data_IF_519056640553
#
_entry.id   IF_519056640553
#
_cell.length_a   1.000
_cell.length_b   1.000
_cell.length_c   1.000
_cell.angle_alpha   90.00
_cell.angle_beta   90.00
_cell.angle_gamma   90.00
#
_symmetry.space_group_name_H-M   'P 1'
#
loop_
_entity.id
_entity.type
_entity.pdbx_description
1 polymer ?
#
# COMPACT_ATOMS: atom_id res chain seq x y z
N UNK A 1 22.43 -24.64 21.36
CA UNK A 1 21.62 -24.46 21.76
C UNK A 1 22.58 -22.80 21.87
N UNK A 2 22.00 -21.65 21.66
CA UNK A 2 22.80 -20.52 22.07
C UNK A 2 21.90 -19.99 22.68
N UNK A 3 22.58 -19.15 23.76
CA UNK A 3 21.52 -18.29 24.50
C UNK A 3 22.70 -16.74 24.64
N UNK A 4 21.95 -16.15 24.36
CA UNK A 4 21.80 -14.75 24.25
C UNK A 4 20.92 -13.82 25.66
N UNK A 5 22.05 -13.27 26.48
CA UNK A 5 21.38 -12.34 28.01
C UNK A 5 21.31 -10.94 26.98
N UNK A 6 20.01 -10.56 27.39
CA UNK A 6 19.77 -9.08 26.48
C UNK A 6 19.10 -8.27 27.71
N UNK A 7 19.52 -7.14 27.92
CA UNK A 7 18.37 -6.35 28.93
C UNK A 7 17.75 -5.18 28.35
N UNK A 8 16.50 -5.23 28.44
CA UNK A 8 15.83 -3.73 28.11
C UNK A 8 15.03 -3.53 29.36
N UNK A 9 16.13 -2.20 29.98
CA UNK A 9 16.06 -1.81 31.40
C UNK A 9 16.08 -2.54 32.36
N UNK A 10 15.45 -2.87 33.60
CA UNK A 10 15.67 -3.63 34.30
C UNK A 10 15.23 -5.12 34.55
N UNK A 11 14.87 -5.19 33.27
CA UNK A 11 13.81 -6.85 32.71
C UNK A 11 14.75 -7.04 32.08
N UNK A 12 15.95 -8.38 32.39
CA UNK A 12 16.77 -9.00 31.96
C UNK A 12 15.72 -10.66 31.54
N UNK A 13 16.44 -10.94 29.76
CA UNK A 13 15.29 -11.75 29.15
C UNK A 13 16.72 -12.54 28.60
N UNK A 14 16.32 -14.18 28.52
CA UNK A 14 17.41 -15.12 28.28
C UNK A 14 16.84 -15.59 26.86
N UNK A 15 16.98 -15.52 25.95
CA UNK A 15 16.70 -16.06 24.44
C UNK A 15 17.65 -17.48 24.54
N UNK A 16 16.74 -18.24 24.66
CA UNK A 16 17.42 -19.80 23.83
C UNK A 16 16.96 -19.95 22.67
N UNK A 17 17.75 -20.13 21.37
CA UNK A 17 17.59 -20.55 20.56
C UNK A 17 18.14 -21.90 20.68
N UNK A 18 16.73 -22.68 20.20
CA UNK A 18 17.12 -24.70 20.07
C UNK A 18 17.92 -24.56 18.78
N UNK A 19 18.17 -25.94 18.21
CA UNK A 19 19.41 -25.80 17.29
C UNK A 19 18.16 -25.95 16.04
N UNK A 20 16.71 -26.12 16.28
CA UNK A 20 16.11 -25.89 15.35
C UNK A 20 15.42 -24.13 14.62
N UNK A 21 16.20 -23.45 15.55
CA UNK A 21 15.72 -21.75 15.35
C UNK A 21 14.61 -21.82 15.94
N UNK A 22 13.83 -22.27 16.83
CA UNK A 22 12.74 -22.06 17.61
C UNK A 22 12.80 -21.06 18.73
N UNK A 23 12.67 -19.68 18.78
CA UNK A 23 12.58 -18.71 19.46
C UNK A 23 11.31 -18.79 20.91
N UNK A 24 12.23 -19.25 22.02
CA UNK A 24 11.46 -19.47 23.66
C UNK A 24 11.81 -18.07 24.20
N UNK A 25 10.89 -17.51 24.77
CA UNK A 25 11.34 -16.58 25.76
C UNK A 25 10.54 -16.66 26.52
N UNK A 26 11.40 -17.33 27.90
CA UNK A 26 11.47 -16.91 29.45
C UNK A 26 11.46 -15.59 30.41
N UNK A 27 10.01 -15.25 30.63
CA UNK A 27 10.63 -13.87 31.39
C UNK A 27 10.37 -14.33 32.91
N UNK A 28 11.74 -14.07 33.70
CA UNK A 28 11.55 -14.58 34.93
C UNK A 28 11.55 -13.75 36.34
N UNK A 29 10.40 -12.29 35.88
CA UNK A 29 9.99 -11.57 36.92
C UNK A 29 8.47 -11.84 37.02
N UNK A 30 7.85 -12.64 36.19
CA UNK A 30 6.24 -12.88 36.57
C UNK A 30 5.83 -13.24 38.45
N UNK A 31 6.86 -13.47 38.93
CA UNK A 31 6.51 -13.79 40.87
C UNK A 31 6.27 -13.49 41.58
N UNK A 32 7.14 -11.88 41.57
CA UNK A 32 6.39 -11.07 42.58
C UNK A 32 5.22 -10.12 42.77
N UNK A 33 4.82 -9.94 41.67
CA UNK A 33 3.96 -8.80 41.50
C UNK A 33 2.42 -9.38 41.93
N UNK A 34 2.01 -10.34 42.36
CA UNK A 34 0.50 -11.10 42.65
C UNK A 34 0.86 -11.15 44.49
N UNK A 35 1.39 -10.54 45.32
CA UNK A 35 1.10 -9.81 46.28
C UNK A 35 0.04 -9.00 46.65
N UNK A 36 -1.12 -9.16 47.11
CA UNK A 36 -2.23 -8.56 47.89
C UNK A 36 -1.36 -7.51 48.82
N UNK A 37 -1.95 -6.21 48.52
CA UNK A 37 -1.58 -5.38 49.17
C UNK A 37 -2.59 -4.82 50.19
N UNK A 38 -2.16 -4.91 51.50
CA UNK A 38 -3.02 -4.66 52.86
C UNK A 38 -3.85 -3.41 52.62
N UNK A 39 -3.72 -1.96 52.24
CA UNK A 39 -3.66 -1.44 51.58
C UNK A 39 -5.29 -1.03 51.33
N UNK A 40 -5.58 -2.28 50.01
CA UNK A 40 -6.69 -2.43 49.48
C UNK A 40 -7.96 -2.63 49.89
N UNK A 41 -9.02 -2.03 50.40
CA UNK A 41 -10.23 -2.60 50.67
C UNK A 41 -10.92 -3.28 49.46
N UNK A 42 -12.14 -4.24 49.92
CA UNK A 42 -13.23 -4.77 48.87
C UNK A 42 -13.93 -3.36 48.02
N UNK A 43 -13.85 -2.34 48.83
CA UNK A 43 -14.15 -1.35 47.69
C UNK A 43 -13.64 -0.66 46.82
N UNK A 44 -12.33 -0.46 47.41
CA UNK A 44 -11.33 -0.40 46.39
C UNK A 44 -11.03 -1.01 45.13
N UNK A 45 -11.11 -2.06 45.68
CA UNK A 45 -11.35 -3.28 44.46
C UNK A 45 -12.41 -3.17 43.79
N UNK A 46 -13.28 -3.24 43.82
CA UNK A 46 -14.87 -3.02 43.19
C UNK A 46 -14.46 -1.66 42.11
N UNK A 47 -14.62 -0.60 43.08
CA UNK A 47 -13.91 0.88 42.13
C UNK A 47 -12.85 0.65 41.07
N UNK A 48 -12.00 -0.21 41.07
CA UNK A 48 -10.75 0.11 40.21
C UNK A 48 -11.41 -1.40 39.40
N UNK A 49 -12.03 -2.17 39.10
CA UNK A 49 -12.88 -3.22 37.99
C UNK A 49 -13.94 -2.42 37.65
N UNK A 50 -14.79 -1.76 38.37
CA UNK A 50 -16.03 -0.62 37.31
C UNK A 50 -14.87 -0.01 36.20
N UNK A 51 -13.76 1.03 36.91
CA UNK A 51 -13.07 1.80 35.93
C UNK A 51 -12.16 1.06 34.65
N UNK A 52 -11.73 -0.05 34.88
CA UNK A 52 -11.14 -1.15 34.05
C UNK A 52 -12.01 -1.28 33.11
N UNK A 53 -13.64 -1.79 33.56
CA UNK A 53 -14.63 -2.17 32.51
C UNK A 53 -15.00 -1.12 31.64
N UNK A 54 -15.43 0.03 32.25
CA UNK A 54 -15.31 1.16 31.23
C UNK A 54 -14.53 1.59 30.18
N UNK A 55 -12.92 1.36 30.86
CA UNK A 55 -12.12 2.00 30.10
C UNK A 55 -11.78 0.48 28.47
N UNK A 56 -11.99 -0.66 29.15
CA UNK A 56 -12.21 -1.53 28.21
C UNK A 56 -13.79 -1.57 26.88
N UNK A 57 -14.67 -1.14 27.54
CA UNK A 57 -15.82 -0.50 26.62
C UNK A 57 -15.37 0.60 25.74
N UNK A 58 -14.61 1.46 26.25
CA UNK A 58 -14.33 2.69 25.63
C UNK A 58 -13.72 2.34 24.33
N UNK A 59 -11.96 1.70 24.82
CA UNK A 59 -11.69 0.83 23.87
C UNK A 59 -11.90 0.02 22.33
N UNK A 60 -13.14 -0.65 22.98
CA UNK A 60 -13.82 -1.47 22.18
C UNK A 60 -14.98 -0.77 20.94
N UNK A 61 -15.47 -0.06 21.90
CA UNK A 61 -15.99 1.06 20.71
C UNK A 61 -15.24 2.50 19.73
N UNK A 62 -14.16 2.76 20.39
CA UNK A 62 -12.60 3.57 19.73
C UNK A 62 -12.14 2.47 18.43
N UNK A 63 -11.86 1.36 18.91
CA UNK A 63 -11.39 0.09 18.04
C UNK A 63 -12.36 -0.14 16.89
N UNK A 64 -14.12 -0.34 17.44
CA UNK A 64 -14.86 -0.43 15.92
C UNK A 64 -14.59 1.05 15.08
N UNK A 65 -14.94 2.26 15.46
CA UNK A 65 -15.02 3.49 15.44
C UNK A 65 -13.25 3.78 14.12
N UNK A 66 -12.61 3.31 14.73
CA UNK A 66 -11.53 2.94 13.77
C UNK A 66 -11.30 2.09 12.63
N UNK A 67 -11.78 0.59 12.73
CA UNK A 67 -11.63 0.43 11.65
C UNK A 67 -13.18 0.44 10.65
N UNK A 68 -14.26 0.74 11.22
CA UNK A 68 -15.07 1.52 9.98
C UNK A 68 -14.92 2.76 9.28
N UNK A 69 -13.42 3.83 9.67
CA UNK A 69 -13.16 5.10 9.03
C UNK A 69 -11.80 4.06 8.19
N UNK A 70 -11.25 2.90 8.46
CA UNK A 70 -10.21 2.62 7.75
C UNK A 70 -10.48 1.51 6.84
N UNK A 71 -11.53 1.00 6.56
CA UNK A 71 -12.65 0.23 6.07
C UNK A 71 -12.77 0.79 4.98
N UNK A 72 -13.66 2.43 5.43
CA UNK A 72 -14.02 3.30 4.45
C UNK A 72 -12.88 4.06 3.70
N UNK A 73 -12.27 4.29 4.44
CA UNK A 73 -10.48 5.46 3.23
C UNK A 73 -10.33 4.03 2.55
N UNK A 74 -10.16 2.81 2.96
CA UNK A 74 -9.96 1.67 1.78
C UNK A 74 -10.58 1.50 0.96
N UNK A 75 -11.77 1.40 0.71
CA UNK A 75 -12.65 1.23 -0.29
C UNK A 75 -12.50 2.44 -1.03
N UNK A 76 -12.24 3.43 -0.48
CA UNK A 76 -12.13 4.97 -1.53
C UNK A 76 -10.95 5.03 -2.55
N UNK A 77 -9.36 4.23 -1.24
CA UNK A 77 -8.22 4.08 -2.07
C UNK A 77 -8.46 3.12 -3.30
N UNK A 78 -9.40 2.08 -2.93
CA UNK A 78 -9.52 1.11 -4.17
C UNK A 78 -10.29 1.20 -5.07
N UNK A 79 -11.19 2.27 -5.10
CA UNK A 79 -11.75 3.08 -5.77
C UNK A 79 -11.38 3.59 -6.47
N UNK A 80 -10.76 4.39 -6.27
CA UNK A 80 -9.44 5.40 -7.08
C UNK A 80 -8.48 4.69 -8.15
N UNK A 81 -7.88 3.81 -7.49
CA UNK A 81 -7.00 2.80 -8.14
C UNK A 81 -7.53 2.18 -9.29
N UNK A 82 -9.02 1.91 -9.24
CA UNK A 82 -9.43 0.91 -10.46
C UNK A 82 -9.64 2.42 -11.35
N UNK A 83 -10.44 3.58 -11.11
CA UNK A 83 -10.55 4.24 -11.69
C UNK A 83 -8.92 4.67 -12.83
N UNK A 84 -8.23 5.05 -11.96
CA UNK A 84 -7.03 4.58 -12.41
C UNK A 84 -6.50 4.24 -13.73
N UNK A 85 -6.77 2.77 -13.06
CA UNK A 85 -6.43 1.67 -14.15
C UNK A 85 -6.89 2.00 -15.21
N UNK A 86 -8.58 1.78 -15.44
CA UNK A 86 -9.22 2.16 -16.53
C UNK A 86 -8.64 3.27 -17.25
N UNK A 87 -8.40 4.44 -16.92
CA UNK A 87 -7.88 5.64 -17.50
C UNK A 87 -6.73 4.69 -18.57
N UNK A 88 -5.82 4.47 -17.63
CA UNK A 88 -4.48 3.81 -18.33
C UNK A 88 -4.52 3.12 -19.52
N UNK A 89 -5.51 2.14 -19.39
CA UNK A 89 -6.24 0.73 -20.27
C UNK A 89 -6.91 1.77 -21.30
N UNK A 90 -7.68 2.59 -21.28
CA UNK A 90 -8.28 3.81 -22.24
C UNK A 90 -7.19 4.20 -23.26
N UNK A 91 -5.88 4.61 -22.30
CA UNK A 91 -4.73 5.75 -22.55
C UNK A 91 -3.83 4.31 -23.94
N UNK A 92 -3.80 3.23 -23.45
CA UNK A 92 -3.04 2.38 -24.07
C UNK A 92 -3.73 2.15 -25.70
N UNK A 93 -5.26 1.65 -25.18
CA UNK A 93 -5.63 1.94 -26.55
C UNK A 93 -5.79 2.84 -27.37
N UNK A 94 -6.01 4.03 -27.07
CA UNK A 94 -6.00 4.70 -27.70
C UNK A 94 -4.49 5.18 -28.53
N UNK A 95 -3.78 4.95 -27.36
CA UNK A 95 -1.88 5.26 -28.24
C UNK A 95 -2.31 4.40 -28.66
N UNK A 96 -1.72 2.84 -28.90
CA UNK A 96 -2.22 2.17 -29.80
C UNK A 96 -2.74 2.46 -31.10
N UNK A 97 -3.84 2.93 -31.35
CA UNK A 97 -4.80 3.15 -32.59
C UNK A 97 -4.34 4.48 -33.24
N UNK A 98 -3.41 5.47 -32.39
CA UNK A 98 -2.88 6.41 -32.48
C UNK A 98 -1.61 6.09 -33.24
N UNK A 99 -0.74 5.35 -33.37
CA UNK A 99 0.25 4.35 -33.48
C UNK A 99 -0.21 3.89 -34.24
N UNK A 100 -0.83 3.17 -34.88
CA UNK A 100 -1.01 2.13 -35.89
C UNK A 100 -1.40 3.67 -37.18
N UNK A 101 -2.11 4.42 -36.93
CA UNK A 101 -2.42 5.53 -38.03
C UNK A 101 -0.82 6.19 -38.08
N UNK A 102 -0.05 6.66 -37.34
CA UNK A 102 0.91 6.74 -37.85
C UNK A 102 1.36 6.11 -38.76
N UNK A 103 1.96 4.92 -38.20
CA UNK A 103 2.59 3.82 -39.31
C UNK A 103 2.33 3.37 -40.77
N UNK A 104 1.13 3.82 -41.22
CA UNK A 104 0.60 3.91 -42.01
C UNK A 104 0.14 4.63 -42.90
N UNK A 105 0.72 6.49 -42.52
CA UNK A 105 0.39 7.46 -42.99
C UNK A 105 2.14 7.25 -43.53
N UNK A 106 3.51 6.74 -42.90
CA UNK A 106 4.26 6.79 -43.12
C UNK A 106 4.72 5.85 -44.14
N UNK A 107 3.92 4.62 -44.20
CA UNK A 107 3.89 3.73 -45.39
C UNK A 107 3.63 4.25 -46.89
N UNK A 108 2.73 5.15 -46.16
CA UNK A 108 2.17 5.63 -47.30
C UNK A 108 2.67 7.21 -48.29
N UNK A 109 3.48 7.99 -47.31
CA UNK A 109 4.16 9.21 -47.51
C UNK A 109 4.88 8.67 -48.69
N UNK A 110 6.21 7.80 -48.69
CA UNK A 110 6.98 7.87 -50.39
C UNK A 110 6.30 7.54 -51.96
N UNK A 111 4.91 7.26 -51.73
CA UNK A 111 4.26 6.99 -52.64
C UNK A 111 3.99 8.24 -53.03
N UNK A 112 2.91 9.19 -52.12
CA UNK A 112 2.38 10.77 -52.11
C UNK A 112 3.76 11.54 -52.25
N UNK A 113 4.81 10.83 -51.68
CA UNK A 113 6.50 12.40 -52.07
C UNK A 113 6.44 12.19 -53.69
N UNK A 114 6.27 11.13 -54.13
CA UNK A 114 7.10 10.66 -55.57
C UNK A 114 6.06 11.02 -56.89
N UNK A 115 4.67 10.89 -56.22
CA UNK A 115 3.53 11.97 -57.23
C UNK A 115 3.88 13.07 -57.08
N UNK A 116 3.97 13.58 -56.13
CA UNK A 116 3.84 14.95 -55.95
C UNK A 116 5.10 16.11 -56.13
N UNK A 117 6.37 15.01 -56.77
CA UNK A 117 7.24 15.19 -57.33
C UNK A 117 7.30 15.31 -58.70
N UNK A 118 6.46 14.43 -59.30
CA UNK A 118 6.23 14.37 -61.04
C UNK A 118 5.17 14.90 -61.18
N UNK A 119 4.23 15.62 -60.16
CA UNK A 119 3.49 16.70 -60.74
C UNK A 119 3.93 18.04 -60.66
N UNK A 120 5.00 18.48 -59.86
CA UNK A 120 5.89 19.54 -59.79
C UNK A 120 6.73 19.87 -60.99
N UNK A 121 7.30 18.74 -61.25
CA UNK A 121 8.03 18.54 -62.65
C UNK A 121 7.06 18.58 -63.62
N UNK A 122 6.15 18.28 -63.80
CA UNK A 122 5.27 18.81 -64.89
C UNK A 122 4.24 20.32 -65.18
N UNK A 123 4.15 20.96 -64.20
CA UNK A 123 3.95 21.93 -63.65
C UNK A 123 5.12 23.15 -64.09
N UNK A 124 6.50 23.11 -63.60
CA UNK A 124 7.28 23.65 -64.04
C UNK A 124 7.67 23.53 -65.55
N UNK A 125 7.90 22.32 -65.89
CA UNK A 125 7.98 22.30 -67.54
C UNK A 125 6.96 22.74 -68.72
N UNK A 126 5.26 22.81 -67.74
CA UNK A 126 4.71 23.74 -68.43
C UNK A 126 4.95 25.26 -68.38
N UNK A 127 5.29 25.28 -67.25
CA UNK A 127 5.94 27.32 -66.72
C UNK A 127 6.98 27.53 -68.16
N UNK A 128 7.38 26.37 -69.02
CA UNK A 128 8.96 26.74 -69.67
C UNK A 128 7.96 26.87 -71.11
N UNK A 129 7.16 26.29 -71.67
CA UNK A 129 6.47 26.68 -72.70
C UNK A 129 5.11 27.71 -72.75
N UNK A 130 4.77 28.06 -72.46
CA UNK A 130 3.98 29.35 -72.15
C UNK A 130 4.43 30.38 -71.84
#
# INVERSE_FOLDING_TARGET
MISFQGDIGDLGFYLCFDMAGSLKVECEYFADCAKHDPVVNEDIEKHFAELLTEELKLREVEGLEIQQHVDMALLEAKKLASQYQKEADKCNSSMETCEEAREKAEEALPAQMKLTTMWEIRTQGNLQFV
#
